data_IF_827359645070
#
_entry.id   IF_827359645070
#
_cell.length_a   1.000
_cell.length_b   1.000
_cell.length_c   1.000
_cell.angle_alpha   90.00
_cell.angle_beta   90.00
_cell.angle_gamma   90.00
#
_symmetry.space_group_name_H-M   'P 1'
#
loop_
_entity.id
_entity.type
_entity.pdbx_description
1 polymer ?
#
# COMPACT_ATOMS: atom_id res chain seq x y z
N UNK A 1 -8.31 5.89 14.61
CA UNK A 1 -7.66 5.85 12.92
C UNK A 1 -6.44 5.19 12.76
N UNK A 2 -6.34 4.41 11.46
CA UNK A 2 -5.04 3.94 11.30
C UNK A 2 -3.38 5.00 11.10
N UNK A 3 -2.56 4.12 11.58
CA UNK A 3 -1.32 6.01 11.08
C UNK A 3 -0.87 5.01 9.87
N UNK A 4 0.29 5.82 9.71
CA UNK A 4 1.13 5.73 8.68
C UNK A 4 2.66 5.78 8.12
N UNK A 5 3.33 5.01 7.87
CA UNK A 5 4.96 5.41 7.59
C UNK A 5 5.37 5.17 6.01
N UNK A 6 6.16 5.90 5.84
CA UNK A 6 6.60 5.74 4.53
C UNK A 6 8.01 5.55 4.49
N UNK A 7 8.63 4.66 3.76
CA UNK A 7 10.00 4.03 3.78
C UNK A 7 10.78 5.37 2.43
N UNK A 8 11.93 5.26 2.97
CA UNK A 8 12.61 5.84 1.42
C UNK A 8 12.55 5.22 0.06
N UNK A 9 12.42 4.14 -0.08
CA UNK A 9 12.45 3.59 -1.07
C UNK A 9 10.89 3.71 -1.71
N UNK A 10 9.71 3.50 -1.09
CA UNK A 10 8.68 4.22 -1.14
C UNK A 10 8.74 5.36 -1.38
N UNK A 11 9.29 6.61 -0.66
CA UNK A 11 9.26 7.69 -1.29
C UNK A 11 9.99 8.03 -2.79
N UNK A 12 11.16 7.26 -3.14
CA UNK A 12 11.84 7.33 -4.35
C UNK A 12 10.85 7.14 -5.27
N UNK A 13 10.22 5.71 -5.93
CA UNK A 13 9.06 5.26 -5.99
C UNK A 13 7.95 6.03 -6.11
N UNK A 14 7.42 6.60 -5.49
CA UNK A 14 6.23 8.32 -5.69
C UNK A 14 6.76 9.32 -6.21
N UNK A 15 7.85 9.79 -6.32
CA UNK A 15 8.94 10.59 -6.99
C UNK A 15 8.82 10.35 -8.81
N UNK A 16 9.27 8.82 -8.53
CA UNK A 16 9.16 8.54 -10.19
C UNK A 16 7.58 8.40 -11.00
N UNK A 17 6.59 8.47 -10.08
CA UNK A 17 5.64 8.32 -10.90
C UNK A 17 4.83 9.97 -11.28
N UNK A 18 4.16 9.46 -12.50
CA UNK A 18 3.53 10.65 -13.44
C UNK A 18 2.24 11.28 -12.35
N UNK A 19 1.52 12.71 -12.39
CA UNK A 19 0.78 13.07 -11.72
C UNK A 19 -0.40 12.37 -11.73
N UNK A 20 -0.86 11.38 -12.65
CA UNK A 20 -2.39 10.79 -13.09
C UNK A 20 -1.99 9.56 -12.17
N UNK A 21 -0.27 8.74 -12.02
CA UNK A 21 -0.33 7.59 -11.23
C UNK A 21 -0.62 7.73 -9.85
N UNK A 22 -0.09 9.19 -9.17
CA UNK A 22 -0.56 9.77 -8.01
C UNK A 22 -1.49 10.34 -7.69
N UNK A 23 -2.25 10.26 -8.55
CA UNK A 23 -3.99 10.62 -8.10
C UNK A 23 -4.74 9.98 -8.15
N UNK A 24 -4.17 8.68 -9.02
CA UNK A 24 -5.35 7.23 -8.66
C UNK A 24 -4.74 6.82 -7.76
N UNK A 25 -2.77 6.59 -6.95
CA UNK A 25 -2.90 5.46 -5.87
C UNK A 25 -3.32 6.09 -4.51
N UNK A 26 -3.35 7.93 -4.59
CA UNK A 26 -4.16 8.66 -3.68
C UNK A 26 -5.94 8.19 -3.14
N UNK A 27 -6.23 7.90 -4.56
CA UNK A 27 -7.72 7.54 -4.20
C UNK A 27 -8.10 5.89 -3.77
N UNK A 28 -7.25 5.10 -4.46
CA UNK A 28 -6.82 4.01 -3.73
C UNK A 28 -6.58 3.77 -2.73
N UNK A 29 -5.66 4.70 -1.85
CA UNK A 29 -5.03 4.78 -0.84
C UNK A 29 -6.61 5.59 0.46
N UNK A 30 -7.38 6.40 -0.54
CA UNK A 30 -8.53 6.70 0.59
C UNK A 30 -9.18 5.50 0.74
N UNK A 31 -9.66 4.86 -0.22
CA UNK A 31 -10.33 3.14 -0.08
C UNK A 31 -10.23 2.31 0.85
N UNK A 32 -8.40 2.37 1.03
CA UNK A 32 -8.33 1.13 1.82
C UNK A 32 -7.62 1.99 3.49
N UNK A 33 -7.96 3.19 3.43
CA UNK A 33 -7.79 3.34 4.60
C UNK A 33 -9.42 2.95 5.50
N UNK A 34 -10.47 3.51 4.45
CA UNK A 34 -11.95 3.31 4.98
C UNK A 34 -11.96 1.76 4.88
N UNK A 35 -11.72 0.45 4.60
CA UNK A 35 -11.67 -0.80 4.57
C UNK A 35 -11.26 -1.12 5.47
N UNK A 36 -9.85 -0.25 6.02
CA UNK A 36 -8.78 -0.73 7.06
C UNK A 36 -9.49 -0.83 8.45
N UNK A 37 -10.66 0.65 8.43
CA UNK A 37 -10.99 0.69 9.33
C UNK A 37 -12.43 -0.17 9.64
N UNK A 38 -12.75 -0.65 8.63
CA UNK A 38 -13.89 -1.86 8.52
C UNK A 38 -13.16 -2.79 8.71
N UNK A 39 -12.35 -3.54 9.09
CA UNK A 39 -11.65 -4.48 8.94
C UNK A 39 -12.24 -5.73 7.89
N UNK A 40 -12.45 -5.06 6.77
CA UNK A 40 -12.76 -5.60 5.38
C UNK A 40 -11.92 -4.98 4.41
N UNK A 41 -11.49 -5.46 3.57
CA UNK A 41 -11.47 -5.23 2.25
C UNK A 41 -12.12 -5.90 0.95
N UNK A 42 -12.21 -4.01 0.39
CA UNK A 42 -12.84 -4.73 -1.25
C UNK A 42 -12.34 -5.43 -2.26
N UNK A 43 -12.95 -6.07 -2.95
CA UNK A 43 -12.08 -7.27 -4.19
C UNK A 43 -10.94 -6.56 -5.08
N UNK A 44 -11.55 -5.06 -5.24
CA UNK A 44 -11.25 -4.15 -6.39
C UNK A 44 -9.76 -3.79 -5.61
N UNK A 45 -9.44 -3.84 -4.38
CA UNK A 45 -8.44 -3.60 -4.20
C UNK A 45 -6.99 -4.59 -4.04
N UNK A 46 -8.01 -5.84 -4.23
CA UNK A 46 -7.22 -7.24 -4.56
C UNK A 46 -5.92 -7.21 -3.10
N UNK A 47 -6.00 -6.77 -1.82
CA UNK A 47 -5.09 -7.03 -0.88
C UNK A 47 -5.29 -8.16 -0.40
N UNK A 48 -3.80 -8.62 -0.17
CA UNK A 48 -3.71 -10.42 0.02
C UNK A 48 -2.00 -9.96 0.40
N UNK A 49 -1.27 -10.83 1.22
CA UNK A 49 -0.18 -11.28 1.81
C UNK A 49 0.71 -11.70 0.76
N UNK A 50 1.86 -11.55 0.50
CA UNK A 50 2.62 -11.74 -0.63
C UNK A 50 3.78 -12.90 -0.19
N UNK A 51 3.01 -13.78 -0.70
CA UNK A 51 4.02 -15.55 -0.33
C UNK A 51 5.50 -15.36 0.17
N UNK A 52 6.05 -15.96 0.36
CA UNK A 52 7.30 -16.15 0.73
C UNK A 52 8.10 -15.37 1.22
N UNK A 53 6.64 -13.74 1.82
CA UNK A 53 7.82 -12.72 2.64
C UNK A 53 7.20 -13.17 4.10
N UNK A 54 8.26 -12.17 4.48
CA UNK A 54 7.63 -12.15 6.08
C UNK A 54 6.86 -11.19 7.31
N UNK A 55 5.57 -10.96 5.81
CA UNK A 55 4.61 -10.11 6.48
C UNK A 55 4.50 -8.71 5.52
N UNK A 56 4.77 -8.94 4.14
CA UNK A 56 4.65 -8.07 3.14
C UNK A 56 3.48 -8.56 3.01
N UNK A 57 2.38 -6.93 2.75
CA UNK A 57 1.18 -7.61 1.80
C UNK A 57 1.25 -6.24 0.34
N UNK A 58 0.55 -6.67 -0.57
CA UNK A 58 0.47 -6.00 -1.78
C UNK A 58 -1.43 -5.49 -1.56
N UNK A 59 -1.54 -4.62 -2.63
CA UNK A 59 -2.70 -4.01 -2.96
C UNK A 59 -2.60 -3.66 -4.65
N UNK A 60 -3.55 -4.05 -5.04
CA UNK A 60 -3.84 -2.67 -6.31
C UNK A 60 -4.44 -1.78 -6.29
N UNK A 61 -3.29 -0.41 -7.05
CA UNK A 61 -3.57 0.72 -6.17
C UNK A 61 -4.44 1.53 -7.87
N UNK A 62 -3.86 1.07 -9.06
CA UNK A 62 -4.28 1.52 -10.29
C UNK A 62 -4.79 -0.31 -11.02
N UNK A 63 -4.97 -0.01 -12.15
CA UNK A 63 -5.22 -1.21 -13.62
C UNK A 63 -3.54 -1.73 -13.39
N UNK A 64 -3.12 -0.65 -14.06
CA UNK A 64 -1.57 -1.50 -13.72
C UNK A 64 -0.78 -1.33 -12.61
N UNK A 65 -1.27 -0.48 -11.70
CA UNK A 65 -0.42 -0.35 -10.41
C UNK A 65 -0.63 -1.01 -9.32
N UNK A 66 0.72 -0.97 -8.14
CA UNK A 66 0.79 -2.14 -7.27
C UNK A 66 1.44 -1.14 -6.43
N UNK A 67 0.92 -1.60 -4.88
CA UNK A 67 1.78 -0.82 -4.00
C UNK A 67 2.29 -1.68 -2.98
N UNK A 68 3.04 -1.75 -2.11
CA UNK A 68 3.23 -3.23 -0.93
C UNK A 68 3.39 -1.95 0.64
N UNK A 69 2.86 -3.36 1.31
CA UNK A 69 3.03 -2.73 2.82
C UNK A 69 3.00 -3.99 3.63
N UNK A 70 3.34 -3.22 5.08
CA UNK A 70 3.82 -4.03 6.02
C UNK A 70 2.59 -3.38 7.15
N UNK A 71 2.28 -4.46 7.91
CA UNK A 71 2.00 -4.12 9.64
C UNK A 71 3.11 -3.26 10.30
N UNK A 72 3.44 -2.42 10.77
CA UNK A 72 4.15 -2.43 12.34
C UNK A 72 3.46 -2.67 13.54
N UNK A 73 3.91 -2.11 14.45
CA UNK A 73 3.61 -2.07 15.65
C UNK A 73 2.56 -0.82 15.90
N UNK A 74 1.44 -1.17 16.57
CA UNK A 74 0.13 -0.43 16.68
C UNK A 74 1.24 0.28 17.51
N UNK A 75 0.01 1.76 17.02
CA UNK A 75 0.50 3.31 17.66
C UNK A 75 -0.77 3.83 18.06
N UNK A 76 -1.48 3.66 19.44
CA UNK A 76 -2.54 3.12 19.76
C UNK A 76 -4.02 2.40 19.47
N UNK A 77 -5.28 2.72 19.12
CA UNK A 77 -6.09 2.18 19.10
C UNK A 77 -6.49 1.97 17.61
N UNK A 78 -5.43 1.84 16.41
CA UNK A 78 -5.43 1.08 15.25
C UNK A 78 -4.09 0.90 14.91
N UNK A 79 -4.73 -0.26 13.56
CA UNK A 79 -3.44 -0.58 12.54
C UNK A 79 -2.01 0.66 12.25
N UNK A 80 -0.84 0.14 12.67
CA UNK A 80 -0.08 1.12 11.62
C UNK A 80 0.56 0.49 10.31
N UNK A 81 0.37 1.07 9.26
CA UNK A 81 0.86 0.58 7.83
C UNK A 81 2.30 1.41 7.73
N UNK A 82 3.36 0.64 7.44
CA UNK A 82 4.05 0.93 6.67
C UNK A 82 4.08 0.71 5.38
N UNK A 83 4.31 1.81 4.27
CA UNK A 83 4.48 2.08 2.59
C UNK A 83 5.82 1.75 2.44
N UNK A 84 6.27 0.34 1.53
CA UNK A 84 7.49 -0.52 1.17
C UNK A 84 7.47 0.08 -0.17
N UNK A 85 6.93 -0.06 -1.13
CA UNK A 85 7.07 -0.09 -2.61
C UNK A 85 5.57 0.68 -3.01
N UNK A 86 5.78 1.25 -4.04
CA UNK A 86 4.47 1.67 -5.07
C UNK A 86 4.76 1.57 -6.49
N UNK A 87 4.21 1.12 -7.81
CA UNK A 87 4.49 0.99 -9.02
C UNK A 87 3.89 0.60 -10.05
N UNK A 88 4.03 0.33 -10.82
CA UNK A 88 4.11 -0.80 -12.08
C UNK A 88 4.08 -2.55 -11.33
N UNK A 89 4.13 -3.86 -12.02
CA UNK A 89 4.39 -4.97 -11.23
C UNK A 89 6.18 -5.04 -11.45
N UNK A 90 6.96 -3.79 -11.38
CA UNK A 90 8.39 -3.96 -11.53
C UNK A 90 8.49 -3.83 -9.90
N UNK A 91 7.58 -3.46 -8.68
CA UNK A 91 8.02 -3.46 -7.75
C UNK A 91 8.28 -4.91 -6.84
N UNK A 92 7.67 -6.01 -7.29
CA UNK A 92 7.66 -7.25 -6.97
C UNK A 92 9.46 -8.24 -6.94
N UNK A 93 10.12 -7.22 -7.70
CA UNK A 93 11.53 -7.76 -7.36
C UNK A 93 12.53 -7.21 -5.99
N UNK A 94 12.35 -6.59 -5.57
CA UNK A 94 12.43 -6.04 -3.84
C UNK A 94 11.08 -5.62 -3.17
N UNK A 95 10.38 -6.59 -2.71
CA UNK A 95 8.89 -5.80 -2.34
C UNK A 95 9.26 -4.97 -0.81
#
# INVERSE_FOLDING_TARGET
>A
MPTYERTDRFQRDHRGLSPVQRARFRRAVGRFVVDLAGGTFRDGLRVKRVDGTGGIFEMTSAPDGRATFQYGKSRGKGPHVIWRRIGSHDIFGEP
#
